data_IF_926893422235
#
_entry.id   IF_926893422235
#
_cell.length_a   1.000
_cell.length_b   1.000
_cell.length_c   1.000
_cell.angle_alpha   90.00
_cell.angle_beta   90.00
_cell.angle_gamma   90.00
#
_symmetry.space_group_name_H-M   'P 1'
#
loop_
_entity.id
_entity.type
_entity.pdbx_description
1 polymer ?
#
# COMPACT_ATOMS: atom_id res chain seq x y z
N UNK A 1 -5.17 0.18 22.93
CA UNK A 1 -4.32 0.17 21.43
C UNK A 1 -5.68 -0.26 20.37
N UNK A 2 -5.82 0.16 19.61
CA UNK A 2 -7.11 -0.51 18.65
C UNK A 2 -6.21 -0.54 17.05
N UNK A 3 -5.71 -1.17 17.23
CA UNK A 3 -5.57 -1.92 15.19
C UNK A 3 -6.67 -2.30 15.53
N UNK A 4 -7.00 -2.35 13.96
CA UNK A 4 -8.24 -3.41 13.87
C UNK A 4 -8.13 -3.76 12.23
N UNK A 5 -9.03 -4.83 11.99
CA UNK A 5 -9.01 -5.50 10.80
C UNK A 5 -9.62 -5.01 9.71
N UNK A 6 -10.19 -4.99 8.32
CA UNK A 6 -11.23 -4.86 7.67
C UNK A 6 -11.79 -5.68 7.27
N UNK A 7 -13.47 -5.45 6.88
CA UNK A 7 -14.23 -6.16 6.39
C UNK A 7 -13.59 -7.18 5.43
N UNK A 8 -14.21 -8.30 4.88
CA UNK A 8 -13.96 -9.22 3.56
C UNK A 8 -15.14 -9.94 3.36
N UNK A 9 -14.73 -9.93 1.71
CA UNK A 9 -14.19 -9.52 1.12
C UNK A 9 -14.05 -7.63 0.61
N UNK A 10 -15.24 -7.10 0.70
CA UNK A 10 -15.19 -5.79 0.64
C UNK A 10 -15.59 -4.92 1.96
N UNK A 11 -15.33 -3.93 1.96
CA UNK A 11 -14.89 -3.09 3.03
C UNK A 11 -15.26 -1.32 2.57
N UNK A 12 -15.48 -0.68 3.68
CA UNK A 12 -16.48 0.87 2.97
C UNK A 12 -17.59 0.62 2.48
N UNK A 13 -17.59 2.10 1.43
CA UNK A 13 -16.54 2.71 1.18
C UNK A 13 -16.33 3.52 2.41
N UNK A 14 -14.88 4.17 2.08
CA UNK A 14 -14.41 5.09 3.16
C UNK A 14 -13.81 6.48 2.41
N UNK A 15 -13.98 7.77 3.00
CA UNK A 15 -12.98 8.77 2.01
C UNK A 15 -11.84 8.67 2.98
N UNK A 16 -10.94 8.64 1.45
CA UNK A 16 -9.84 8.71 1.85
C UNK A 16 -9.18 9.90 1.65
N UNK A 17 -8.21 10.40 2.10
CA UNK A 17 -7.40 11.42 1.94
C UNK A 17 -6.86 12.13 0.81
N UNK A 18 -6.44 10.64 -0.38
CA UNK A 18 -5.62 10.47 -0.94
C UNK A 18 -6.45 10.21 -2.40
N UNK A 19 -7.46 9.52 -2.14
CA UNK A 19 -8.09 8.95 -2.99
C UNK A 19 -9.62 8.52 -3.45
N UNK A 20 -10.06 9.53 -2.71
CA UNK A 20 -11.12 10.10 -2.82
C UNK A 20 -12.42 8.96 -2.03
N UNK A 21 -13.33 8.76 -2.66
CA UNK A 21 -14.71 7.98 -1.91
C UNK A 21 -14.11 6.60 -2.89
N UNK A 22 -12.88 5.83 -1.59
CA UNK A 22 -12.68 4.24 -1.58
C UNK A 22 -13.54 3.58 -1.30
N UNK A 23 -13.68 2.47 -2.27
CA UNK A 23 -14.25 1.70 -2.34
C UNK A 23 -12.94 -0.28 -2.28
N UNK A 24 -12.72 -0.61 -0.98
CA UNK A 24 -12.04 -1.34 -0.28
C UNK A 24 -12.54 -2.80 -0.93
N UNK A 25 -11.46 -3.62 -1.47
CA UNK A 25 -11.24 -4.95 -1.59
C UNK A 25 -9.80 -5.65 -1.04
N UNK A 26 -10.51 -6.64 -0.10
CA UNK A 26 -10.36 -7.56 0.60
C UNK A 26 -9.43 -9.04 0.30
N UNK A 27 -8.17 -9.24 -0.22
CA UNK A 27 -8.47 -10.30 -0.47
C UNK A 27 -8.03 -11.09 0.13
N UNK A 28 -7.51 -11.00 1.69
CA UNK A 28 -7.32 -11.68 3.31
C UNK A 28 -8.71 -12.10 3.60
N UNK A 29 -9.12 -12.87 4.31
CA UNK A 29 -9.96 -13.41 5.05
C UNK A 29 -10.34 -12.06 6.48
N UNK A 30 -11.36 -11.65 6.92
CA UNK A 30 -11.44 -11.08 8.03
C UNK A 30 -11.18 -11.58 9.14
N UNK A 31 -10.87 -12.16 9.44
CA UNK A 31 -10.26 -12.90 10.84
C UNK A 31 -8.83 -13.02 11.79
N UNK A 32 -8.08 -12.47 10.18
CA UNK A 32 -6.29 -12.30 10.59
C UNK A 32 -5.91 -11.53 9.83
N UNK A 33 -4.40 -11.28 9.70
CA UNK A 33 -3.53 -10.64 9.19
C UNK A 33 -2.75 -11.15 8.46
N UNK A 34 -2.34 -11.21 7.25
CA UNK A 34 -2.01 -11.96 5.83
C UNK A 34 -0.72 -11.02 5.62
N UNK A 35 0.21 -10.79 5.80
CA UNK A 35 1.63 -9.77 5.08
C UNK A 35 2.34 -10.84 5.15
N UNK A 36 3.53 -10.23 3.90
CA UNK A 36 4.62 -10.38 3.84
C UNK A 36 5.94 -9.34 4.43
N UNK A 37 5.42 -8.27 5.04
CA UNK A 37 5.89 -7.68 6.15
C UNK A 37 5.21 -7.63 7.61
N UNK A 38 6.27 -7.23 8.34
CA UNK A 38 5.33 -6.98 9.77
C UNK A 38 5.61 -5.55 10.73
N UNK A 39 5.47 -4.74 9.89
CA UNK A 39 5.62 -3.15 9.67
C UNK A 39 4.98 -2.70 11.05
N UNK A 40 6.32 -2.29 12.23
CA UNK A 40 5.95 -1.52 13.39
C UNK A 40 4.55 -0.25 13.71
N UNK A 41 4.52 0.31 12.46
CA UNK A 41 3.11 1.31 11.85
C UNK A 41 1.69 0.71 11.71
N UNK A 42 1.71 -0.42 10.97
CA UNK A 42 0.68 -1.02 10.77
C UNK A 42 -1.11 -1.01 10.97
N UNK A 43 -1.87 -0.54 10.98
CA UNK A 43 -3.03 -0.03 11.17
C UNK A 43 -3.93 -1.46 11.68
N UNK A 44 -3.13 -2.93 10.63
CA UNK A 44 -3.86 -3.79 11.16
C UNK A 44 -3.26 -4.86 12.66
N UNK A 45 -2.15 -4.14 12.77
CA UNK A 45 -1.70 -4.65 13.64
C UNK A 45 -0.49 -5.49 13.42
N UNK A 46 0.57 -6.35 14.69
CA UNK A 46 1.34 -7.39 14.16
C UNK A 46 1.37 -8.51 13.41
N UNK A 47 1.88 -9.84 12.67
CA UNK A 47 1.09 -10.75 12.30
C UNK A 47 1.08 -11.82 13.28
N UNK A 48 2.22 -11.68 14.63
CA UNK A 48 1.56 -12.31 15.91
C UNK A 48 0.04 -11.80 16.86
N UNK A 49 -0.26 -10.59 16.55
CA UNK A 49 -1.29 -10.32 17.09
C UNK A 49 -2.49 -10.76 16.65
N UNK A 50 -2.38 -11.08 15.32
CA UNK A 50 -3.32 -11.28 14.56
C UNK A 50 -3.01 -12.86 13.36
N UNK A 51 -2.65 -13.67 13.78
CA UNK A 51 -2.86 -14.99 13.36
C UNK A 51 -3.95 -15.09 12.55
N UNK A 52 -3.94 -15.65 11.14
CA UNK A 52 -4.78 -16.15 10.74
C UNK A 52 -4.72 -17.68 9.52
N UNK A 53 -5.51 -18.50 10.10
CA UNK A 53 -5.21 -19.57 9.57
C UNK A 53 -6.15 -20.10 8.31
N UNK A 54 -6.84 -18.98 8.02
CA UNK A 54 -7.93 -19.26 7.19
C UNK A 54 -7.51 -18.54 5.25
N UNK A 55 -7.68 -19.62 4.34
CA UNK A 55 -7.33 -19.42 3.12
C UNK A 55 -7.88 -18.13 2.87
N UNK A 56 -7.00 -17.22 2.02
CA UNK A 56 -7.43 -16.35 1.00
C UNK A 56 -8.37 -16.09 0.65
N UNK A 57 -9.66 -15.25 0.43
CA UNK A 57 -10.67 -15.40 -0.79
C UNK A 57 -10.12 -15.62 -2.33
N UNK A 58 -10.76 -16.26 -2.88
CA UNK A 58 -10.83 -16.72 -4.04
C UNK A 58 -11.23 -15.50 -4.66
N UNK A 59 -10.77 -15.11 -6.23
CA UNK A 59 -11.39 -14.26 -7.29
C UNK A 59 -12.95 -14.19 -7.29
N UNK A 60 -13.58 -15.71 -7.34
CA UNK A 60 -14.64 -15.53 -7.80
C UNK A 60 -15.40 -15.23 -6.70
N UNK A 61 -14.98 -15.49 -5.18
CA UNK A 61 -15.85 -14.76 -3.60
C UNK A 61 -15.99 -13.05 -3.92
N UNK A 62 -13.88 -12.49 -4.30
CA UNK A 62 -14.01 -11.16 -4.15
C UNK A 62 -14.62 -10.73 -4.97
N UNK A 63 -15.17 -11.07 -7.02
CA UNK A 63 -15.90 -10.19 -7.47
C UNK A 63 -17.24 -10.55 -7.44
N UNK A 64 -17.87 -11.62 -6.90
CA UNK A 64 -19.19 -11.78 -6.59
C UNK A 64 -19.67 -10.53 -5.65
N UNK A 65 -18.96 -10.21 -4.95
CA UNK A 65 -19.04 -9.29 -4.02
C UNK A 65 -19.27 -7.77 -4.57
N UNK A 66 -17.73 -7.81 -5.05
CA UNK A 66 -17.43 -6.61 -5.58
C UNK A 66 -18.72 -5.83 -6.81
N UNK A 67 -18.87 -6.73 -7.50
CA UNK A 67 -20.26 -6.69 -8.18
C UNK A 67 -21.49 -6.07 -8.00
N UNK A 68 -21.87 -6.86 -6.72
CA UNK A 68 -23.45 -6.91 -5.92
C UNK A 68 -22.64 -5.34 -5.04
N UNK A 69 -22.05 -5.11 -4.61
CA UNK A 69 -21.41 -3.56 -4.20
C UNK A 69 -22.03 -2.53 -5.00
N UNK A 70 -20.90 -3.05 -6.44
CA UNK A 70 -21.39 -1.43 -7.15
C UNK A 70 -22.37 -1.67 -7.69
N UNK A 71 -23.09 -2.24 -7.49
CA UNK A 71 -24.35 -2.23 -8.07
C UNK A 71 -25.68 -1.57 -7.36
N UNK A 72 -25.63 -2.31 -5.73
CA UNK A 72 -25.83 -1.01 -4.38
C UNK A 72 -25.91 0.14 -4.51
N UNK A 73 -24.51 0.78 -4.74
CA UNK A 73 -23.61 2.28 -4.80
C UNK A 73 -24.27 2.86 -6.21
N UNK A 74 -24.26 1.95 -7.12
CA UNK A 74 -25.38 2.49 -8.75
C UNK A 74 -26.39 3.05 -8.40
N UNK A 75 -27.26 1.94 -7.85
CA UNK A 75 -29.13 2.37 -6.95
C UNK A 75 -28.66 3.55 -6.01
N UNK A 76 -27.93 3.54 -5.25
CA UNK A 76 -28.22 4.54 -4.45
C UNK A 76 -27.57 5.96 -5.05
N UNK A 77 -26.71 5.85 -6.35
CA UNK A 77 -26.56 7.06 -7.44
C UNK A 77 -25.03 7.59 -6.96
N UNK A 78 -24.35 6.56 -6.08
CA UNK A 78 -22.56 7.19 -5.24
C UNK A 78 -21.58 6.20 -5.53
N UNK A 79 -21.37 6.48 -6.37
CA UNK A 79 -20.07 5.49 -7.01
C UNK A 79 -18.55 5.72 -6.77
N UNK A 80 -17.88 4.82 -6.30
CA UNK A 80 -16.39 4.95 -5.92
C UNK A 80 -15.85 5.81 -7.29
N UNK A 81 -14.88 6.37 -6.08
CA UNK A 81 -13.73 7.37 -7.18
C UNK A 81 -13.03 6.37 -7.02
N UNK A 82 -12.54 5.36 -6.43
CA UNK A 82 -11.39 4.63 -6.33
C UNK A 82 -11.99 3.11 -6.19
N UNK A 83 -11.69 1.84 -6.50
CA UNK A 83 -11.54 0.56 -6.12
C UNK A 83 -10.23 0.14 -5.55
N UNK A 84 -10.05 0.10 -4.26
CA UNK A 84 -8.47 0.07 -3.94
C UNK A 84 -8.55 -1.54 -3.53
N UNK A 85 -7.64 -2.23 -3.91
CA UNK A 85 -7.33 -3.72 -3.50
C UNK A 85 -5.71 -3.23 -2.12
N UNK A 86 -6.50 -3.53 -0.97
CA UNK A 86 -5.71 -3.28 0.33
C UNK A 86 -6.72 -4.48 1.46
N UNK A 87 -6.10 -4.03 2.49
CA UNK A 87 -6.52 -4.77 3.61
C UNK A 87 -5.92 -5.29 4.63
N UNK A 88 -6.09 -6.80 5.06
CA UNK A 88 -5.28 -7.21 6.41
C UNK A 88 -4.10 -8.19 5.84
N UNK A 89 -3.74 -7.41 5.19
CA UNK A 89 -2.20 -7.89 4.79
C UNK A 89 -1.45 -7.60 3.35
N UNK A 90 -0.96 -8.56 2.72
CA UNK A 90 -0.61 -8.43 1.86
C UNK A 90 -1.45 -8.85 0.36
N UNK A 91 -2.31 -7.85 -0.15
CA UNK A 91 -3.12 -8.09 -1.67
C UNK A 91 -2.23 -9.12 -2.52
N UNK A 92 -0.55 -9.00 -2.61
CA UNK A 92 -0.39 -10.16 -3.91
C UNK A 92 -0.09 -10.77 -3.60
N UNK A 93 0.08 -11.28 -2.50
CA UNK A 93 0.46 -12.04 -1.79
C UNK A 93 -0.61 -13.19 -1.88
N UNK A 94 -2.20 -13.07 -2.47
CA UNK A 94 -3.04 -13.92 -2.75
C UNK A 94 -2.81 -14.62 -3.96
N UNK A 95 -3.11 -16.25 -3.90
CA UNK A 95 -2.75 -16.84 -5.04
C UNK A 95 -3.32 -16.23 -6.34
N UNK A 96 -4.69 -16.09 -6.58
CA UNK A 96 -5.60 -15.64 -7.17
C UNK A 96 -5.38 -13.89 -7.54
N UNK A 97 -4.91 -13.43 -6.74
CA UNK A 97 -4.89 -11.71 -6.79
C UNK A 97 -4.43 -11.49 -8.58
N UNK A 98 -4.01 -12.06 -9.87
CA UNK A 98 -3.65 -11.45 -10.75
C UNK A 98 -5.86 -11.88 -11.74
N UNK A 99 -6.06 -12.87 -11.11
CA UNK A 99 -7.63 -12.83 -11.73
C UNK A 99 -8.54 -12.38 -10.95
N UNK A 100 -8.36 -12.31 -9.99
CA UNK A 100 -9.32 -10.54 -9.07
C UNK A 100 -8.46 -9.01 -10.15
N UNK A 101 -7.62 -8.71 -9.98
CA UNK A 101 -7.17 -7.84 -10.87
C UNK A 101 -8.33 -7.36 -12.11
N UNK A 102 -8.06 -8.88 -12.73
CA UNK A 102 -8.54 -8.88 -14.21
C UNK A 102 -10.37 -8.95 -14.37
N UNK A 103 -10.81 -9.29 -13.16
CA UNK A 103 -12.00 -9.41 -13.18
C UNK A 103 -12.89 -8.16 -12.59
N UNK A 104 -11.98 -7.77 -11.78
CA UNK A 104 -12.61 -6.19 -11.12
C UNK A 104 -12.22 -5.10 -12.21
N UNK A 105 -11.22 -5.21 -13.35
CA UNK A 105 -11.13 -3.97 -14.30
C UNK A 105 -12.26 -4.14 -15.00
N UNK A 106 -12.78 -5.49 -15.76
CA UNK A 106 -13.95 -5.71 -16.16
C UNK A 106 -15.06 -5.31 -15.52
N UNK A 107 -15.27 -5.55 -14.04
CA UNK A 107 -16.74 -4.66 -13.50
C UNK A 107 -16.35 -3.48 -13.45
N UNK A 108 -15.77 -2.77 -12.91
CA UNK A 108 -15.38 -1.65 -12.87
C UNK A 108 -15.91 -0.51 -14.76
N UNK A 109 -15.35 -1.28 -15.83
CA UNK A 109 -15.62 -0.87 -16.68
C UNK A 109 -16.94 -0.74 -17.34
N UNK A 110 -17.79 -1.74 -16.90
CA UNK A 110 -19.22 -1.53 -16.98
C UNK A 110 -20.51 -1.47 -16.17
N UNK A 111 -19.72 -1.34 -14.69
CA UNK A 111 -20.77 -0.37 -13.26
C UNK A 111 -20.24 0.56 -12.91
N UNK A 112 -19.02 0.89 -12.71
CA UNK A 112 -18.27 2.69 -12.32
C UNK A 112 -17.27 2.59 -13.21
N UNK A 113 -17.50 3.11 -14.55
CA UNK A 113 -16.05 3.17 -15.92
C UNK A 113 -15.72 4.57 -15.43
N UNK A 114 -15.90 5.58 -14.70
CA UNK A 114 -15.43 6.68 -14.25
C UNK A 114 -14.32 6.27 -13.10
N UNK A 115 -14.75 5.12 -11.78
CA UNK A 115 -13.76 4.79 -10.91
C UNK A 115 -12.47 4.32 -11.23
N UNK A 116 -11.24 4.76 -10.47
CA UNK A 116 -10.41 4.03 -10.96
C UNK A 116 -10.17 2.54 -10.19
N UNK A 117 -8.98 2.04 -10.40
CA UNK A 117 -8.61 0.84 -9.89
C UNK A 117 -7.16 0.54 -9.21
N UNK A 118 -6.92 0.85 -7.76
CA UNK A 118 -5.69 0.90 -6.92
C UNK A 118 -5.46 -0.19 -6.47
N UNK A 119 -4.31 -0.25 -5.80
CA UNK A 119 -3.38 -1.69 -5.47
C UNK A 119 -2.64 -0.66 -4.53
N UNK A 120 -2.69 -1.32 -3.47
CA UNK A 120 -2.08 -0.56 -2.22
C UNK A 120 -0.41 -1.95 -2.18
N UNK A 121 0.37 -2.01 -1.94
CA UNK A 121 1.25 -2.87 -2.16
C UNK A 121 2.64 -3.32 -1.29
N UNK A 122 3.55 -3.50 -0.71
CA UNK A 122 4.55 -3.74 -0.03
C UNK A 122 5.72 -4.22 -1.49
N UNK A 123 5.12 -4.40 -2.38
CA UNK A 123 5.83 -4.60 -3.64
C UNK A 123 6.86 -6.02 -3.71
N UNK A 124 6.27 -7.16 -2.42
CA UNK A 124 7.56 -7.99 -2.37
C UNK A 124 7.11 -8.94 -2.94
N UNK A 125 5.83 -9.27 -4.13
CA UNK A 125 5.90 -10.46 -5.26
C UNK A 125 5.68 -9.34 -6.32
N UNK A 126 5.92 -8.38 -6.44
CA UNK A 126 6.25 -7.37 -7.70
C UNK A 126 6.96 -8.03 -8.91
N UNK A 127 7.63 -8.79 -9.11
CA UNK A 127 8.86 -9.63 -9.53
C UNK A 127 8.14 -11.03 -9.85
N UNK A 128 6.94 -11.17 -9.90
CA UNK A 128 6.61 -12.34 -10.65
C UNK A 128 5.75 -11.79 -11.41
N UNK A 129 6.05 -12.74 -12.82
CA UNK A 129 5.56 -12.25 -13.96
C UNK A 129 3.78 -12.03 -14.17
N UNK A 130 3.25 -12.32 -13.13
CA UNK A 130 1.56 -12.74 -13.55
C UNK A 130 1.16 -11.87 -12.15
N UNK A 131 1.99 -11.12 -11.38
CA UNK A 131 1.47 -10.41 -10.44
C UNK A 131 1.94 -8.43 -11.27
N UNK A 132 2.97 -8.85 -11.65
CA UNK A 132 3.61 -7.44 -12.91
C UNK A 132 2.66 -7.62 -13.68
N UNK A 133 2.11 -8.37 -14.19
CA UNK A 133 1.31 -7.95 -15.66
C UNK A 133 -0.16 -7.59 -14.49
N UNK A 134 -0.88 -8.25 -14.05
CA UNK A 134 -1.69 -7.81 -13.01
C UNK A 134 -1.53 -6.17 -12.85
N UNK A 135 -0.07 -5.63 -11.77
CA UNK A 135 -0.07 -4.21 -11.30
C UNK A 135 -0.25 -3.37 -12.66
N UNK A 136 0.01 -3.78 -13.76
CA UNK A 136 -0.05 -2.93 -14.99
C UNK A 136 -1.20 -2.79 -16.01
N UNK A 137 -2.08 -3.45 -14.94
CA UNK A 137 -3.51 -3.26 -15.91
C UNK A 137 -4.30 -2.43 -14.60
N UNK A 138 -4.08 -1.87 -13.86
CA UNK A 138 -4.58 -1.14 -12.85
C UNK A 138 -3.92 0.53 -12.95
N UNK A 139 -4.86 1.68 -12.11
CA UNK A 139 -4.64 2.98 -12.64
C UNK A 139 -3.79 3.46 -11.65
N UNK A 140 -3.84 2.89 -10.65
CA UNK A 140 -2.70 3.12 -9.52
C UNK A 140 -2.03 2.23 -9.16
N UNK A 141 -0.75 1.92 -9.25
CA UNK A 141 0.26 0.88 -8.76
C UNK A 141 0.59 1.54 -8.02
N UNK A 142 0.57 1.31 -6.73
CA UNK A 142 1.35 2.01 -5.12
C UNK A 142 1.96 1.09 -4.38
N UNK A 143 3.43 1.16 -4.51
CA UNK A 143 4.34 0.34 -4.07
C UNK A 143 5.13 0.99 -2.95
N UNK A 144 5.33 0.06 -1.90
CA UNK A 144 6.01 1.43 -0.62
C UNK A 144 7.52 1.10 -0.87
N UNK A 145 8.11 1.93 -0.34
CA UNK A 145 9.53 2.00 -0.40
C UNK A 145 9.78 3.21 1.12
N UNK A 146 9.79 2.48 2.25
CA UNK A 146 9.78 3.80 3.33
C UNK A 146 11.50 3.78 3.34
N UNK A 147 12.38 3.16 2.66
CA UNK A 147 13.96 3.53 2.97
C UNK A 147 14.30 2.72 1.96
N UNK A 148 15.79 2.42 2.04
CA UNK A 148 16.53 1.80 0.94
C UNK A 148 17.33 1.60 2.13
N UNK A 149 17.70 1.78 3.68
CA UNK A 149 18.66 1.02 4.30
C UNK A 149 18.42 -0.30 4.90
N UNK A 150 18.94 -1.22 4.44
CA UNK A 150 18.78 -2.87 4.71
C UNK A 150 18.59 -2.83 6.30
N UNK A 151 19.48 -2.23 7.19
CA UNK A 151 19.13 -2.28 9.03
C UNK A 151 17.95 -1.83 9.15
N UNK A 152 17.56 -0.57 8.39
CA UNK A 152 16.28 0.36 9.00
C UNK A 152 14.89 -0.30 8.39
N UNK A 153 15.21 -1.34 6.89
CA UNK A 153 13.89 -2.39 6.64
C UNK A 153 13.86 -3.20 8.09
N UNK A 154 14.78 -3.82 8.48
CA UNK A 154 14.62 -4.71 9.32
C UNK A 154 13.90 -4.02 10.60
N UNK A 155 14.27 -2.92 10.95
CA UNK A 155 13.59 -2.53 12.05
C UNK A 155 11.97 -1.95 11.71
N UNK A 156 11.89 -1.56 10.84
CA UNK A 156 10.64 -0.32 10.59
C UNK A 156 9.55 -1.47 9.60
N UNK A 157 9.86 -1.95 8.37
CA UNK A 157 9.13 -2.71 8.10
C UNK A 157 8.96 -4.01 8.44
N UNK A 158 10.01 -4.74 8.62
CA UNK A 158 10.16 -6.47 9.73
C UNK A 158 9.94 -7.34 8.18
N UNK A 159 10.51 -7.57 7.29
CA UNK A 159 9.72 -8.65 6.57
C UNK A 159 10.08 -9.98 6.88
N UNK A 160 9.25 -10.49 6.50
CA UNK A 160 8.97 -12.26 6.72
C UNK A 160 9.54 -12.83 5.62
N UNK A 161 10.82 -12.97 5.97
CA UNK A 161 11.95 -13.95 4.66
C UNK A 161 12.84 -13.03 4.46
N UNK A 162 13.83 -13.65 3.67
CA UNK A 162 14.49 -12.28 2.49
C UNK A 162 13.85 -11.45 1.80
N UNK A 163 14.86 -10.60 1.96
CA UNK A 163 14.42 -9.09 1.15
C UNK A 163 15.65 -8.55 1.23
N UNK A 164 15.56 -7.97 -0.37
CA UNK A 164 16.49 -7.53 -0.89
C UNK A 164 16.17 -6.34 -1.66
N UNK A 165 16.17 -5.11 -1.53
CA UNK A 165 15.59 -3.72 -1.60
C UNK A 165 16.36 -3.14 -2.96
N UNK A 166 17.62 -3.80 -3.02
CA UNK A 166 18.14 -3.29 -4.49
C UNK A 166 17.35 -3.88 -5.69
N UNK A 167 16.77 -5.31 -5.40
CA UNK A 167 16.09 -5.99 -6.17
C UNK A 167 15.23 -5.31 -6.19
N UNK A 168 14.25 -5.36 -5.12
CA UNK A 168 12.80 -4.27 -5.08
C UNK A 168 13.04 -3.00 -6.30
N UNK A 169 13.84 -2.10 -6.33
CA UNK A 169 13.92 -1.16 -6.89
C UNK A 169 14.46 -1.45 -8.00
N UNK A 170 15.33 -2.51 -8.69
CA UNK A 170 15.00 -2.92 -10.13
C UNK A 170 13.57 -3.21 -10.09
N UNK A 171 12.94 -4.25 -9.46
CA UNK A 171 11.68 -4.30 -9.90
C UNK A 171 10.40 -2.96 -10.30
N UNK A 172 11.03 -2.28 -9.42
CA UNK A 172 9.97 -1.15 -9.18
C UNK A 172 10.52 -0.15 -10.77
N UNK A 173 11.48 -0.34 -11.02
CA UNK A 173 11.81 0.69 -12.13
C UNK A 173 11.53 -0.30 -13.43
N UNK A 174 11.32 -1.57 -13.68
CA UNK A 174 10.50 -2.53 -14.36
C UNK A 174 8.72 -1.63 -15.05
N UNK A 175 8.58 -1.44 -14.20
CA UNK A 175 7.17 -0.99 -14.20
C UNK A 175 7.11 0.26 -15.05
N UNK A 176 8.11 1.11 -15.45
CA UNK A 176 8.98 1.92 -17.00
C UNK A 176 7.86 3.05 -16.68
N UNK A 177 7.82 3.53 -15.46
CA UNK A 177 7.04 4.79 -14.45
C UNK A 177 5.53 4.63 -14.15
N UNK A 178 5.00 3.74 -14.77
CA UNK A 178 3.43 2.78 -14.07
C UNK A 178 3.58 2.04 -12.92
N UNK A 179 4.03 3.12 -11.70
CA UNK A 179 4.41 2.75 -10.33
C UNK A 179 4.13 4.22 -9.46
N UNK A 180 3.03 4.33 -8.18
CA UNK A 180 3.38 4.98 -7.18
C UNK A 180 4.26 5.16 -6.12
N UNK A 181 5.26 5.83 -5.60
CA UNK A 181 6.08 5.26 -4.66
C UNK A 181 5.63 5.60 -3.60
N UNK A 182 4.91 4.72 -2.63
CA UNK A 182 4.70 5.22 -1.16
C UNK A 182 5.35 5.20 -0.27
N UNK A 183 5.60 6.41 0.40
CA UNK A 183 6.53 6.30 1.74
C UNK A 183 5.89 6.75 3.25
N UNK A 184 6.26 6.00 3.81
CA UNK A 184 5.93 6.39 5.39
C UNK A 184 7.18 7.44 5.83
N UNK A 185 7.27 8.55 6.74
CA UNK A 185 8.06 9.15 7.13
C UNK A 185 7.40 9.50 8.92
N UNK A 186 8.55 8.67 9.64
CA UNK A 186 8.05 8.80 10.83
C UNK A 186 8.82 8.98 12.08
N UNK A 187 9.32 9.35 13.21
CA UNK A 187 9.95 9.33 14.26
C UNK A 187 9.58 8.76 15.36
N UNK A 188 10.36 8.58 16.74
CA UNK A 188 9.94 7.65 18.10
C UNK A 188 11.18 6.84 18.74
N UNK A 189 10.62 6.08 18.89
CA UNK A 189 11.47 4.67 19.86
C UNK A 189 11.11 3.29 19.23
N UNK A 190 12.07 2.60 18.99
CA UNK A 190 11.06 0.90 19.47
C UNK A 190 12.24 0.09 19.96
N UNK A 191 11.95 -0.78 20.86
CA UNK A 191 13.01 -1.93 21.48
C UNK A 191 13.99 -1.09 21.84
N UNK A 192 14.04 0.21 22.38
CA UNK A 192 15.62 1.18 23.02
C UNK A 192 16.31 1.80 21.71
N UNK A 193 15.77 1.51 20.58
CA UNK A 193 16.63 2.01 19.45
C UNK A 193 15.70 3.21 18.66
N UNK A 194 16.44 4.71 18.26
CA UNK A 194 15.37 5.17 17.37
C UNK A 194 14.76 5.53 16.64
N UNK A 195 13.77 5.50 15.84
CA UNK A 195 13.10 5.35 14.51
C UNK A 195 12.93 6.84 13.92
N UNK A 196 13.97 7.43 12.97
CA UNK A 196 13.89 8.38 12.17
C UNK A 196 14.01 7.95 10.98
N UNK A 197 13.11 8.04 10.06
CA UNK A 197 13.88 8.04 8.68
C UNK A 197 13.81 9.59 7.64
N UNK A 198 14.07 10.66 8.49
CA UNK A 198 13.77 11.90 7.73
C UNK A 198 14.99 12.51 7.60
N UNK A 199 16.21 12.05 8.19
CA UNK A 199 17.53 12.62 8.36
C UNK A 199 17.93 12.16 7.02
N UNK A 200 19.26 12.78 6.50
CA UNK A 200 19.59 12.73 5.59
C UNK A 200 20.38 11.24 4.84
N UNK A 201 21.01 11.13 5.67
CA UNK A 201 21.15 9.54 5.91
C UNK A 201 20.65 8.47 5.30
N UNK A 202 19.39 8.80 5.13
CA UNK A 202 18.04 7.71 4.39
C UNK A 202 17.11 8.73 3.50
N UNK A 203 17.16 9.80 3.53
CA UNK A 203 16.35 10.76 2.55
C UNK A 203 17.16 10.41 0.93
N UNK A 204 18.27 11.29 1.43
CA UNK A 204 19.44 10.91 0.31
C UNK A 204 19.65 9.38 -0.59
N UNK A 205 19.69 8.78 -0.10
CA UNK A 205 19.83 7.05 -0.93
C UNK A 205 18.30 6.97 -1.13
N UNK A 206 17.31 7.24 -0.74
CA UNK A 206 16.28 6.84 -1.20
C UNK A 206 15.47 7.94 -2.50
N UNK A 207 15.82 8.88 -2.29
CA UNK A 207 15.88 10.34 -3.52
C UNK A 207 16.27 9.78 -4.73
N UNK A 208 17.68 9.23 -4.28
CA UNK A 208 18.36 8.41 -5.45
C UNK A 208 17.72 7.22 -6.09
N UNK A 209 16.94 6.50 -5.50
CA UNK A 209 16.05 5.21 -5.29
C UNK A 209 14.87 5.49 -6.60
N UNK A 210 14.22 6.50 -6.01
CA UNK A 210 13.56 7.25 -7.06
C UNK A 210 14.12 7.84 -8.58
N UNK A 211 15.19 8.49 -8.53
CA UNK A 211 15.53 8.24 -9.35
C UNK A 211 15.66 7.39 -10.21
N UNK A 212 16.25 6.69 -9.97
CA UNK A 212 15.94 5.29 -10.63
C UNK A 212 14.84 4.61 -10.87
N UNK A 213 13.68 4.62 -10.31
CA UNK A 213 12.88 3.96 -10.19
C UNK A 213 11.53 5.04 -11.96
N UNK A 214 12.04 6.07 -11.35
CA UNK A 214 11.38 7.30 -12.17
C UNK A 214 9.53 7.02 -12.34
N UNK A 215 9.46 6.82 -10.79
CA UNK A 215 7.89 6.66 -10.48
C UNK A 215 7.03 7.73 -10.91
N UNK A 216 5.72 7.61 -11.41
CA UNK A 216 4.60 8.67 -11.90
C UNK A 216 4.31 10.21 -10.84
N UNK A 217 4.49 9.52 -9.65
CA UNK A 217 4.01 10.09 -8.56
C UNK A 217 4.98 9.50 -7.61
N UNK A 218 5.62 10.33 -6.37
CA UNK A 218 5.68 9.83 -5.23
C UNK A 218 4.58 10.28 -3.96
N UNK A 219 4.06 9.27 -2.81
CA UNK A 219 2.86 9.81 -2.11
C UNK A 219 3.86 9.61 -0.81
N UNK A 220 4.30 10.76 -0.21
CA UNK A 220 4.73 11.17 1.18
C UNK A 220 3.35 10.96 2.20
N UNK A 221 3.64 10.28 3.40
CA UNK A 221 2.85 10.54 4.88
C UNK A 221 3.55 10.37 6.04
N UNK A 222 2.73 10.43 7.35
CA UNK A 222 3.23 10.14 8.24
C UNK A 222 1.91 9.49 9.34
N UNK A 223 2.36 8.88 10.74
CA UNK A 223 1.61 8.29 11.10
C UNK A 223 0.27 9.23 10.99
N UNK A 224 -1.02 8.58 11.03
CA UNK A 224 -2.21 8.97 10.97
C UNK A 224 -3.32 9.01 12.39
N UNK A 225 -2.74 7.46 12.51
CA UNK A 225 -3.99 6.69 13.67
C UNK A 225 -2.79 6.06 14.79
N UNK A 226 -3.78 5.63 15.53
CA UNK A 226 -2.37 4.42 16.52
C UNK A 226 -1.99 3.43 16.02
N UNK A 227 -0.83 2.95 16.14
CA UNK A 227 0.21 2.26 15.36
C UNK A 227 0.15 1.09 16.66
N UNK A 228 0.65 -0.43 16.30
CA UNK A 228 0.39 -1.20 17.19
C UNK A 228 1.95 -1.29 18.45
N UNK A 229 3.07 -0.64 17.62
CA UNK A 229 4.23 -0.38 18.76
C UNK A 229 3.48 1.14 19.00
N UNK A 230 3.78 1.40 20.85
CA UNK A 230 4.10 2.04 21.28
C UNK A 230 5.31 3.23 21.04
N UNK A 231 5.05 4.76 20.79
CA UNK A 231 5.92 5.47 20.58
C UNK A 231 6.63 6.35 19.48
N UNK A 232 5.80 5.61 18.26
CA UNK A 232 5.75 6.05 17.26
C UNK A 232 5.16 7.46 17.04
N UNK A 233 5.69 8.56 17.13
CA UNK A 233 5.58 9.67 16.08
C UNK A 233 5.33 10.18 14.65
N UNK A 234 4.42 11.37 14.64
CA UNK A 234 4.49 11.94 13.09
C UNK A 234 5.93 12.43 13.00
N UNK A 235 6.67 12.61 11.86
CA UNK A 235 6.87 13.85 11.29
C UNK A 235 6.54 14.80 10.67
N UNK A 236 7.19 15.95 11.27
CA UNK A 236 6.59 17.24 11.25
C UNK A 236 6.23 17.84 9.96
N UNK A 237 5.06 18.60 9.93
CA UNK A 237 4.67 19.07 8.42
C UNK A 237 5.55 19.45 7.33
N UNK A 238 6.56 20.38 8.09
CA UNK A 238 7.92 21.11 7.74
C UNK A 238 9.13 19.94 7.56
N UNK A 239 9.06 18.93 7.99
CA UNK A 239 10.52 18.25 7.68
C UNK A 239 9.72 17.50 6.08
N UNK A 240 8.06 17.00 6.15
CA UNK A 240 7.72 16.32 4.74
C UNK A 240 7.50 17.18 3.61
N UNK A 241 7.01 18.70 3.80
CA UNK A 241 7.46 19.71 3.09
C UNK A 241 8.55 20.07 2.24
N UNK A 242 9.64 19.76 2.87
CA UNK A 242 10.67 19.80 2.44
C UNK A 242 11.46 18.67 1.67
N UNK A 243 10.95 17.35 2.22
CA UNK A 243 11.40 16.06 1.54
C UNK A 243 10.22 15.97 0.39
N UNK A 244 9.12 17.03 0.21
CA UNK A 244 8.38 16.87 -1.37
C UNK A 244 8.83 17.50 -2.10
N UNK A 245 9.31 18.94 -1.40
CA UNK A 245 10.32 20.23 -2.67
C UNK A 245 11.38 19.24 -3.17
N UNK A 246 12.27 18.37 -2.48
CA UNK A 246 13.21 17.65 -2.91
C UNK A 246 12.40 16.39 -4.28
N UNK A 247 11.34 16.01 -4.00
CA UNK A 247 11.26 14.74 -4.78
C UNK A 247 10.52 16.09 -6.21
N UNK A 248 10.37 16.87 -5.85
CA UNK A 248 9.50 17.38 -6.84
C UNK A 248 10.78 18.61 -7.84
N UNK A 249 12.17 18.37 -7.21
CA UNK A 249 13.36 18.80 -7.97
C UNK A 249 13.92 17.90 -9.03
N UNK A 250 13.37 16.76 -8.50
CA UNK A 250 13.97 15.68 -9.46
C UNK A 250 12.75 15.79 -11.00
N UNK A 251 11.60 16.43 -10.74
CA UNK A 251 10.90 15.95 -11.97
C UNK A 251 9.39 15.49 -11.41
N UNK A 252 9.81 14.57 -10.21
CA UNK A 252 8.20 13.34 -9.55
C UNK A 252 7.10 14.33 -8.85
N UNK A 253 6.11 14.75 -9.35
CA UNK A 253 4.90 15.02 -8.55
C UNK A 253 5.65 13.61 -7.32
N UNK A 254 4.55 15.20 -6.18
CA UNK A 254 4.66 14.37 -5.25
C UNK A 254 3.31 14.99 -4.37
N UNK A 255 2.38 14.05 -3.80
CA UNK A 255 1.50 14.39 -2.36
C UNK A 255 1.89 14.32 -1.03
N UNK A 256 1.74 14.99 -0.30
CA UNK A 256 1.98 14.86 1.27
C UNK A 256 0.68 14.69 1.61
N UNK A 257 0.46 13.73 2.90
CA UNK A 257 -0.18 13.29 3.87
C UNK A 257 0.10 13.69 5.25
N UNK A 258 -0.17 14.49 5.74
CA UNK A 258 0.10 14.66 7.43
C UNK A 258 -0.92 14.14 8.54
#
# INVERSE_FOLDING_TARGET
>A
MSTFLNASPIFGPVRSRRLGLSLGVNMMPASGKICTFDCIYCENGLNAERPCHEPYNTAAVVLDALEAKLREMAAEGELPDVITFAGNGEPTAAPEFPQAIAGAVVLRDQLAPNSKIAVLSNGTRADRPEVHDALMMVDDNILKLDTVDPAFIQLLDQPVGPYDVEHQIETFASFNGHVIIQTIFLTGEYQGKPIDNTGEEYVGPWLAALERIRPQEATIYTVARETPVAGLAKAAPEVLDAIAARVQALGIPCQVSY
#
